data_IF_819520963196
#
_entry.id   IF_819520963196
#
_cell.length_a   1.000
_cell.length_b   1.000
_cell.length_c   1.000
_cell.angle_alpha   90.00
_cell.angle_beta   90.00
_cell.angle_gamma   90.00
#
_symmetry.space_group_name_H-M   'P 1'
#
loop_
_entity.id
_entity.type
_entity.pdbx_description
1 polymer ?
2 polymer ?
3 polymer ?
4 water ?
#
# COMPACT_ATOMS: atom_id res chain seq x y z
N UNK A 20 -8.94 -12.74 -5.22
CA UNK A 20 -7.68 -12.39 -5.88
C UNK A 20 -7.70 -10.97 -6.47
N UNK A 21 -6.75 -10.13 -6.03
CA UNK A 21 -6.64 -8.74 -6.51
C UNK A 21 -6.73 -8.63 -8.04
N UNK A 22 -5.93 -9.43 -8.74
CA UNK A 22 -5.84 -9.35 -10.19
C UNK A 22 -7.08 -9.90 -10.89
N UNK A 23 -7.80 -10.80 -10.23
CA UNK A 23 -9.06 -11.29 -10.79
C UNK A 23 -10.12 -10.21 -10.67
N UNK A 24 -10.10 -9.47 -9.57
CA UNK A 24 -11.03 -8.37 -9.41
C UNK A 24 -10.77 -7.31 -10.48
N UNK A 25 -9.49 -7.00 -10.72
CA UNK A 25 -9.16 -5.98 -11.71
C UNK A 25 -9.59 -6.46 -13.08
N UNK A 26 -9.37 -7.74 -13.35
CA UNK A 26 -9.78 -8.32 -14.62
C UNK A 26 -11.29 -8.23 -14.87
N UNK A 27 -12.09 -8.39 -13.82
CA UNK A 27 -13.53 -8.17 -13.94
C UNK A 27 -13.88 -6.77 -14.41
N UNK A 28 -12.99 -5.80 -14.18
CA UNK A 28 -13.29 -4.39 -14.48
C UNK A 28 -13.05 -3.94 -15.92
N UNK A 29 -12.48 -4.81 -16.75
CA UNK A 29 -12.13 -4.43 -18.12
C UNK A 29 -13.37 -4.00 -18.93
N UNK A 30 -13.23 -2.89 -19.64
CA UNK A 30 -14.34 -2.33 -20.39
C UNK A 30 -15.18 -1.42 -19.51
N UNK A 31 -15.00 -1.49 -18.20
CA UNK A 31 -15.74 -0.62 -17.29
C UNK A 31 -14.91 0.53 -16.73
N UNK A 32 -15.60 1.46 -16.07
CA UNK A 32 -14.93 2.59 -15.44
C UNK A 32 -14.24 2.25 -14.12
N UNK A 33 -13.01 2.76 -13.97
CA UNK A 33 -12.13 2.50 -12.83
C UNK A 33 -11.69 3.82 -12.22
N UNK A 34 -11.56 3.85 -10.90
CA UNK A 34 -11.06 5.02 -10.20
C UNK A 34 -9.70 4.65 -9.61
N UNK A 35 -8.68 5.45 -9.89
CA UNK A 35 -7.33 5.13 -9.44
C UNK A 35 -6.74 6.24 -8.56
N UNK A 36 -6.14 5.85 -7.44
CA UNK A 36 -5.59 6.79 -6.48
C UNK A 36 -4.09 6.57 -6.35
N UNK A 37 -3.32 7.61 -6.63
CA UNK A 37 -1.86 7.52 -6.58
C UNK A 37 -1.35 7.83 -5.18
N UNK A 38 -0.09 7.49 -4.90
CA UNK A 38 0.53 7.89 -3.65
C UNK A 38 0.69 9.41 -3.67
N UNK A 39 1.00 9.97 -4.84
CA UNK A 39 0.98 11.43 -4.97
C UNK A 39 -0.47 11.91 -4.92
N UNK A 40 -0.66 13.23 -4.91
CA UNK A 40 -2.00 13.83 -4.85
C UNK A 40 -2.65 13.93 -6.23
N UNK A 41 -2.92 12.78 -6.84
CA UNK A 41 -3.49 12.70 -8.17
C UNK A 41 -4.44 11.52 -8.22
N UNK A 42 -5.51 11.67 -8.97
CA UNK A 42 -6.43 10.58 -9.21
C UNK A 42 -6.77 10.49 -10.68
N UNK A 43 -7.14 9.30 -11.13
CA UNK A 43 -7.53 9.11 -12.52
C UNK A 43 -8.82 8.33 -12.54
N UNK A 44 -9.66 8.65 -13.51
CA UNK A 44 -10.89 7.92 -13.75
C UNK A 44 -10.99 7.68 -15.23
N UNK A 45 -11.12 6.42 -15.60
CA UNK A 45 -11.23 6.07 -17.00
C UNK A 45 -11.72 4.66 -17.19
N UNK A 46 -11.71 4.24 -18.44
CA UNK A 46 -12.19 2.94 -18.80
C UNK A 46 -11.01 2.03 -18.93
N UNK A 47 -11.03 0.95 -18.16
CA UNK A 47 -9.91 0.04 -18.14
C UNK A 47 -9.90 -0.77 -19.42
N UNK A 48 -8.75 -0.77 -20.09
CA UNK A 48 -8.57 -1.47 -21.35
C UNK A 48 -7.90 -2.83 -21.12
N UNK A 49 -6.93 -2.85 -20.21
CA UNK A 49 -6.13 -4.03 -19.93
C UNK A 49 -4.96 -3.69 -19.03
N UNK A 50 -4.22 -4.71 -18.61
CA UNK A 50 -3.13 -4.51 -17.67
C UNK A 50 -2.16 -5.69 -17.70
N UNK A 51 -0.94 -5.47 -17.25
CA UNK A 51 0.04 -6.56 -17.20
C UNK A 51 0.18 -7.11 -15.78
N UNK A 52 1.08 -8.09 -15.61
CA UNK A 52 1.33 -8.71 -14.29
C UNK A 52 1.67 -7.72 -13.18
N UNK A 53 2.30 -6.61 -13.56
CA UNK A 53 2.70 -5.60 -12.59
C UNK A 53 1.62 -4.55 -12.37
N UNK A 54 0.46 -4.76 -13.00
CA UNK A 54 -0.62 -3.80 -12.93
C UNK A 54 -0.21 -2.40 -13.41
N UNK A 55 0.62 -2.37 -14.44
CA UNK A 55 0.62 -1.23 -15.31
C UNK A 55 -0.69 -1.35 -16.09
N UNK A 56 -1.49 -0.29 -16.06
CA UNK A 56 -2.78 -0.35 -16.73
C UNK A 56 -2.93 0.63 -17.92
N UNK A 57 -3.77 0.25 -18.87
CA UNK A 57 -4.14 1.14 -19.97
C UNK A 57 -5.55 1.65 -19.72
N UNK A 58 -5.71 2.97 -19.74
CA UNK A 58 -7.04 3.56 -19.57
C UNK A 58 -7.47 4.34 -20.81
N UNK A 59 -8.78 4.32 -21.09
CA UNK A 59 -9.38 5.12 -22.17
C UNK A 59 -10.35 6.16 -21.63
N UNK A 60 -10.46 7.28 -22.34
CA UNK A 60 -11.37 8.36 -21.97
C UNK A 60 -11.19 8.74 -20.50
N UNK A 61 -10.01 9.26 -20.21
CA UNK A 61 -9.55 9.44 -18.85
C UNK A 61 -9.69 10.87 -18.36
N UNK A 62 -10.09 11.03 -17.11
CA UNK A 62 -10.00 12.31 -16.46
C UNK A 62 -8.91 12.25 -15.39
N UNK A 63 -7.94 13.15 -15.50
CA UNK A 63 -6.90 13.29 -14.50
C UNK A 63 -7.28 14.40 -13.52
N UNK A 64 -7.24 14.09 -12.23
CA UNK A 64 -7.59 15.06 -11.20
C UNK A 64 -6.39 15.36 -10.32
N UNK A 65 -5.96 16.62 -10.31
CA UNK A 65 -5.00 17.08 -9.32
C UNK A 65 -5.78 17.45 -8.05
N UNK A 66 -5.62 16.64 -7.01
CA UNK A 66 -6.42 16.80 -5.79
C UNK A 66 -6.00 17.97 -4.89
N UNK A 67 -4.83 18.56 -5.15
CA UNK A 67 -4.48 19.80 -4.44
C UNK A 67 -4.99 21.05 -5.18
N UNK A 68 -4.45 21.29 -6.37
CA UNK A 68 -4.82 22.46 -7.16
C UNK A 68 -6.23 22.42 -7.73
N UNK A 69 -6.86 21.25 -7.73
CA UNK A 69 -8.20 21.10 -8.28
C UNK A 69 -8.25 21.01 -9.80
N UNK A 70 -7.09 21.09 -10.45
CA UNK A 70 -7.04 21.06 -11.90
C UNK A 70 -7.35 19.68 -12.51
N UNK A 71 -8.16 19.71 -13.56
CA UNK A 71 -8.63 18.54 -14.29
C UNK A 71 -8.08 18.53 -15.72
N UNK A 72 -7.77 17.34 -16.24
CA UNK A 72 -7.30 17.18 -17.62
C UNK A 72 -7.88 15.91 -18.23
N UNK A 73 -8.14 15.94 -19.54
CA UNK A 73 -8.72 14.78 -20.23
C UNK A 73 -7.66 14.09 -21.06
N UNK A 74 -7.83 12.79 -21.25
CA UNK A 74 -6.91 12.01 -22.06
C UNK A 74 -7.71 11.01 -22.87
N UNK A 75 -7.37 10.85 -24.14
CA UNK A 75 -8.07 9.86 -24.93
C UNK A 75 -7.64 8.45 -24.50
N UNK A 76 -6.34 8.27 -24.26
CA UNK A 76 -5.82 6.97 -23.87
C UNK A 76 -4.43 7.05 -23.24
N UNK A 77 -4.20 6.26 -22.19
CA UNK A 77 -2.92 6.31 -21.51
C UNK A 77 -2.48 5.02 -20.81
N UNK A 78 -1.17 4.83 -20.77
CA UNK A 78 -0.53 3.81 -19.97
C UNK A 78 -0.22 4.45 -18.63
N UNK A 79 -0.91 3.99 -17.60
CA UNK A 79 -0.73 4.49 -16.26
C UNK A 79 0.17 3.49 -15.51
N UNK A 80 1.37 3.93 -15.15
CA UNK A 80 2.39 3.13 -14.46
C UNK A 80 1.92 2.66 -13.09
N UNK A 81 2.12 1.39 -12.77
CA UNK A 81 1.67 0.83 -11.50
C UNK A 81 2.47 1.11 -10.22
N UNK A 82 3.71 1.55 -10.36
CA UNK A 82 4.60 1.71 -9.20
C UNK A 82 4.12 2.72 -8.17
N UNK A 83 3.50 3.80 -8.63
CA UNK A 83 3.08 4.84 -7.72
C UNK A 83 1.61 4.75 -7.36
N UNK A 84 0.92 3.69 -7.76
CA UNK A 84 -0.48 3.62 -7.37
C UNK A 84 -0.74 2.96 -6.01
N UNK A 85 -1.67 3.54 -5.27
CA UNK A 85 -2.07 3.00 -3.99
C UNK A 85 -3.26 2.06 -4.15
N UNK A 86 -4.30 2.55 -4.83
CA UNK A 86 -5.58 1.84 -4.92
C UNK A 86 -6.28 1.93 -6.26
N UNK A 87 -6.93 0.83 -6.63
CA UNK A 87 -7.81 0.82 -7.79
C UNK A 87 -9.19 0.48 -7.27
N UNK A 88 -10.17 1.28 -7.68
CA UNK A 88 -11.53 1.15 -7.20
C UNK A 88 -12.51 0.98 -8.35
N UNK A 89 -13.10 -0.22 -8.46
CA UNK A 89 -14.15 -0.52 -9.44
C UNK A 89 -15.32 0.45 -9.25
N UNK A 90 -15.84 1.04 -10.34
CA UNK A 90 -16.71 2.21 -10.27
C UNK A 90 -15.91 3.46 -10.63
N UNK A 91 -16.36 4.64 -10.22
CA UNK A 91 -15.66 5.87 -10.58
C UNK A 91 -15.38 6.81 -9.41
N UNK B 1 27.17 -10.13 -6.46
CA UNK B 1 25.89 -10.27 -5.77
C UNK B 1 25.75 -11.56 -4.93
N UNK B 2 24.95 -11.49 -3.87
CA UNK B 2 24.64 -12.65 -3.04
C UNK B 2 23.32 -12.44 -2.29
N UNK B 3 23.15 -13.12 -1.16
CA UNK B 3 21.93 -12.93 -0.38
C UNK B 3 22.23 -12.27 0.97
N UNK B 4 23.20 -11.35 0.97
CA UNK B 4 23.50 -10.50 2.12
C UNK B 4 22.29 -9.81 2.80
N UNK B 5 21.32 -9.31 2.00
CA UNK B 5 20.14 -8.73 2.66
C UNK B 5 19.36 -9.74 3.52
N UNK B 6 19.07 -10.92 2.98
CA UNK B 6 18.34 -11.92 3.73
C UNK B 6 19.15 -12.46 4.92
N UNK B 7 20.45 -12.67 4.72
CA UNK B 7 21.37 -13.01 5.82
C UNK B 7 21.29 -11.99 6.96
N UNK B 8 21.34 -10.70 6.61
CA UNK B 8 21.24 -9.64 7.61
C UNK B 8 19.92 -9.72 8.39
N UNK B 9 18.81 -9.91 7.69
CA UNK B 9 17.50 -9.97 8.34
C UNK B 9 17.35 -11.21 9.23
N UNK B 10 17.90 -12.33 8.79
CA UNK B 10 17.89 -13.54 9.60
C UNK B 10 18.71 -13.35 10.86
N UNK B 11 19.84 -12.65 10.72
CA UNK B 11 20.72 -12.43 11.85
C UNK B 11 20.03 -11.61 12.95
N UNK B 12 19.01 -10.86 12.59
CA UNK B 12 18.43 -9.92 13.52
C UNK B 12 17.00 -10.34 13.91
N UNK B 13 16.61 -11.54 13.51
CA UNK B 13 15.33 -12.10 13.93
C UNK B 13 15.29 -12.25 15.46
N UNK B 14 14.20 -11.81 16.09
CA UNK B 14 14.08 -11.85 17.53
C UNK B 14 14.66 -10.64 18.23
N UNK B 15 15.26 -9.74 17.47
CA UNK B 15 15.86 -8.54 18.03
C UNK B 15 15.06 -7.29 17.67
N UNK B 16 15.38 -6.19 18.32
CA UNK B 16 14.79 -4.93 17.97
C UNK B 16 15.51 -4.33 16.77
N UNK B 17 14.72 -3.82 15.83
CA UNK B 17 15.25 -3.12 14.68
C UNK B 17 14.58 -1.77 14.53
N UNK B 18 15.32 -0.84 13.95
CA UNK B 18 14.77 0.43 13.50
C UNK B 18 14.45 0.35 11.98
N UNK B 19 13.21 0.64 11.62
CA UNK B 19 12.79 0.67 10.22
C UNK B 19 12.38 2.08 9.86
N UNK B 20 13.10 2.69 8.92
CA UNK B 20 12.78 4.04 8.50
C UNK B 20 12.06 4.05 7.13
N UNK B 21 11.09 4.95 6.97
CA UNK B 21 10.45 5.21 5.67
C UNK B 21 11.06 6.46 5.05
N UNK B 22 11.01 6.59 3.73
CA UNK B 22 11.58 7.81 3.13
C UNK B 22 10.82 9.06 3.58
N UNK B 23 9.55 8.89 3.95
CA UNK B 23 8.77 9.98 4.54
C UNK B 23 9.36 10.50 5.87
N UNK B 24 10.17 9.70 6.56
CA UNK B 24 10.74 10.13 7.82
C UNK B 24 10.08 9.49 9.03
N UNK B 25 9.06 8.67 8.79
CA UNK B 25 8.48 7.85 9.85
C UNK B 25 9.42 6.71 10.21
N UNK B 26 9.53 6.44 11.50
CA UNK B 26 10.40 5.40 12.04
C UNK B 26 9.55 4.38 12.78
N UNK B 27 9.89 3.11 12.61
CA UNK B 27 9.30 2.05 13.41
C UNK B 27 10.40 1.36 14.19
N UNK B 28 10.16 1.14 15.48
CA UNK B 28 11.05 0.31 16.32
C UNK B 28 10.29 -0.88 16.86
N UNK B 29 10.74 -2.07 16.51
CA UNK B 29 9.99 -3.27 16.82
C UNK B 29 10.84 -4.52 16.79
N UNK B 30 10.24 -5.63 17.19
CA UNK B 30 10.93 -6.90 17.23
C UNK B 30 10.61 -7.67 15.96
N UNK B 31 11.65 -8.07 15.25
CA UNK B 31 11.49 -8.84 14.03
C UNK B 31 11.18 -10.30 14.37
N UNK B 32 9.97 -10.76 14.05
CA UNK B 32 9.57 -12.15 14.36
C UNK B 32 9.92 -13.12 13.23
N UNK B 33 9.36 -12.88 12.05
CA UNK B 33 9.85 -13.57 10.86
C UNK B 33 9.86 -12.74 9.60
N UNK B 34 10.45 -13.32 8.57
CA UNK B 34 10.45 -12.72 7.27
C UNK B 34 10.24 -13.84 6.26
N UNK B 35 9.91 -13.46 5.03
CA UNK B 35 9.93 -14.39 3.92
C UNK B 35 11.09 -13.98 3.01
N UNK B 36 11.27 -14.69 1.90
CA UNK B 36 12.38 -14.41 1.01
C UNK B 36 12.27 -13.07 0.30
N UNK B 37 11.07 -12.48 0.34
CA UNK B 37 10.82 -11.22 -0.36
C UNK B 37 10.96 -9.99 0.54
N UNK B 38 11.47 -10.21 1.75
CA UNK B 38 11.65 -9.13 2.71
C UNK B 38 10.34 -8.56 3.26
N UNK B 39 9.26 -9.33 3.16
CA UNK B 39 8.08 -9.03 3.97
C UNK B 39 8.41 -9.39 5.43
N UNK B 40 8.06 -8.50 6.35
CA UNK B 40 8.49 -8.65 7.73
C UNK B 40 7.29 -8.77 8.64
N UNK B 41 7.38 -9.66 9.61
CA UNK B 41 6.39 -9.70 10.66
C UNK B 41 7.04 -9.07 11.87
N UNK B 42 6.35 -8.10 12.47
CA UNK B 42 6.89 -7.36 13.61
C UNK B 42 6.04 -7.60 14.84
N UNK B 43 6.67 -7.55 16.01
CA UNK B 43 5.95 -7.56 17.27
C UNK B 43 6.37 -6.33 18.07
N UNK B 44 5.51 -5.89 18.98
CA UNK B 44 5.89 -4.86 19.92
C UNK B 44 6.57 -3.73 19.18
N UNK B 45 5.82 -3.11 18.28
CA UNK B 45 6.35 -2.06 17.43
C UNK B 45 5.83 -0.68 17.80
N UNK B 46 6.73 0.29 17.80
CA UNK B 46 6.38 1.66 18.09
C UNK B 46 6.62 2.49 16.84
N UNK B 47 5.71 3.42 16.58
CA UNK B 47 5.80 4.29 15.43
C UNK B 47 6.07 5.72 15.87
N UNK B 48 7.05 6.36 15.24
CA UNK B 48 7.44 7.71 15.58
C UNK B 48 7.41 8.63 14.37
N UNK B 49 6.68 9.72 14.49
CA UNK B 49 6.76 10.83 13.55
C UNK B 49 7.29 12.05 14.31
N UNK B 50 8.28 12.73 13.74
CA UNK B 50 8.92 13.88 14.38
C UNK B 50 9.33 13.59 15.81
N UNK B 51 9.79 12.37 16.06
CA UNK B 51 10.26 11.98 17.38
C UNK B 51 9.16 11.72 18.41
N UNK B 52 7.91 11.91 18.01
CA UNK B 52 6.81 11.63 18.93
C UNK B 52 6.23 10.25 18.65
N UNK B 53 6.16 9.39 19.67
CA UNK B 53 5.50 8.10 19.49
C UNK B 53 4.04 8.33 19.12
N UNK B 54 3.63 7.77 18.00
CA UNK B 54 2.33 8.07 17.44
C UNK B 54 1.41 6.85 17.46
N UNK B 55 2.00 5.67 17.62
CA UNK B 55 1.17 4.49 17.70
C UNK B 55 1.97 3.28 18.13
N UNK B 56 1.26 2.25 18.56
CA UNK B 56 1.94 1.02 18.86
C UNK B 56 1.17 -0.13 18.24
N UNK B 57 1.89 -1.19 17.91
CA UNK B 57 1.25 -2.34 17.29
C UNK B 57 1.75 -3.58 18.00
N UNK B 58 0.83 -4.44 18.42
CA UNK B 58 1.21 -5.69 19.03
C UNK B 58 1.83 -6.58 17.97
N UNK B 59 1.26 -6.49 16.77
CA UNK B 59 1.72 -7.24 15.61
C UNK B 59 1.47 -6.39 14.39
N UNK B 60 2.46 -6.32 13.52
CA UNK B 60 2.32 -5.62 12.27
C UNK B 60 3.04 -6.41 11.18
N UNK B 61 2.56 -6.25 9.96
CA UNK B 61 3.26 -6.75 8.79
C UNK B 61 3.87 -5.55 8.10
N UNK B 62 5.13 -5.66 7.75
CA UNK B 62 5.80 -4.57 7.05
C UNK B 62 6.46 -5.01 5.76
N UNK B 63 6.18 -4.26 4.70
CA UNK B 63 6.68 -4.62 3.38
C UNK B 63 8.08 -4.04 3.19
N UNK B 64 9.08 -4.88 3.43
CA UNK B 64 10.46 -4.44 3.44
C UNK B 64 10.93 -3.79 2.16
N UNK B 65 10.35 -4.23 1.05
CA UNK B 65 10.69 -3.64 -0.24
C UNK B 65 10.36 -2.15 -0.30
N UNK B 66 9.43 -1.71 0.54
CA UNK B 66 8.96 -0.32 0.52
C UNK B 66 9.49 0.58 1.62
N UNK B 67 10.46 0.10 2.40
CA UNK B 67 11.04 0.99 3.39
C UNK B 67 12.36 1.56 2.88
N UNK B 68 12.84 2.59 3.55
CA UNK B 68 14.15 3.15 3.27
C UNK B 68 15.27 2.22 3.78
N UNK B 69 15.19 1.83 5.05
CA UNK B 69 16.18 0.91 5.61
C UNK B 69 15.72 0.13 6.84
N UNK B 70 16.39 -0.97 7.10
CA UNK B 70 16.22 -1.70 8.36
C UNK B 70 17.58 -1.68 9.04
N UNK B 71 17.61 -1.16 10.26
CA UNK B 71 18.88 -0.97 10.98
C UNK B 71 18.87 -1.74 12.29
N UNK B 72 19.98 -2.41 12.57
CA UNK B 72 20.12 -3.15 13.83
C UNK B 72 20.12 -2.20 15.03
N UNK B 73 19.34 -2.54 16.05
CA UNK B 73 19.29 -1.75 17.28
C UNK B 73 20.02 -2.45 18.43
N UNK C 32 -7.70 -12.10 7.87
CA UNK C 32 -8.70 -12.48 6.88
C UNK C 32 -10.12 -12.28 7.40
N UNK C 33 -10.91 -11.53 6.64
CA UNK C 33 -12.22 -11.04 7.07
C UNK C 33 -12.14 -10.14 8.29
N UNK C 34 -10.92 -9.88 8.73
CA UNK C 34 -10.67 -8.98 9.84
C UNK C 34 -10.61 -7.56 9.31
N UNK C 35 -10.94 -6.58 10.14
CA UNK C 35 -10.67 -5.21 9.76
C UNK C 35 -9.23 -4.87 10.09
N UNK C 36 -8.53 -4.30 9.12
CA UNK C 36 -7.12 -3.98 9.28
C UNK C 36 -6.92 -2.52 8.96
N UNK C 37 -5.75 -1.99 9.31
CA UNK C 37 -5.38 -0.66 8.87
C UNK C 37 -4.13 -0.80 8.01
N UNK C 38 -3.95 0.12 7.08
CA UNK C 38 -2.84 0.04 6.17
C UNK C 38 -2.26 1.43 5.95
N UNK C 39 -0.95 1.50 5.73
CA UNK C 39 -0.35 2.78 5.41
C UNK C 39 0.44 2.62 4.11
N UNK C 40 0.57 3.71 3.37
CA UNK C 40 1.20 3.64 2.08
C UNK C 40 2.44 4.49 2.06
N UNK C 41 3.36 4.11 1.19
CA UNK C 41 4.55 4.89 0.94
C UNK C 41 4.31 6.40 0.81
N UNK C 42 3.17 6.81 0.27
CA UNK C 42 2.93 8.25 0.22
C UNK C 42 2.60 8.93 1.56
N UNK C 43 2.40 8.15 2.62
CA UNK C 43 1.83 8.67 3.84
C UNK C 43 0.34 8.37 4.01
N UNK C 44 -0.36 8.02 2.92
CA UNK C 44 -1.79 7.73 2.98
C UNK C 44 -2.12 6.60 3.95
N UNK C 45 -3.27 6.71 4.60
CA UNK C 45 -3.70 5.77 5.62
C UNK C 45 -5.13 5.38 5.37
N UNK C 46 -5.42 4.09 5.46
CA UNK C 46 -6.77 3.61 5.25
C UNK C 46 -7.09 2.52 6.25
N UNK C 47 -8.32 2.07 6.20
CA UNK C 47 -8.82 1.05 7.08
C UNK C 47 -9.82 0.24 6.23
N UNK C 48 -9.91 -1.06 6.45
CA UNK C 48 -10.80 -1.86 5.64
C UNK C 48 -10.78 -3.30 6.04
N UNK C 49 -11.69 -4.08 5.49
CA UNK C 49 -11.81 -5.50 5.82
C UNK C 49 -11.08 -6.33 4.78
N UNK C 50 -10.14 -7.15 5.22
CA UNK C 50 -9.34 -7.93 4.29
C UNK C 50 -10.16 -9.05 3.65
N UNK C 51 -10.21 -9.08 2.32
CA UNK C 51 -10.94 -10.12 1.57
C UNK C 51 -10.04 -10.99 0.71
N UNK C 52 -8.79 -10.60 0.52
CA UNK C 52 -7.93 -11.38 -0.33
C UNK C 52 -6.60 -10.72 -0.57
N UNK C 53 -5.66 -11.46 -1.16
CA UNK C 53 -4.33 -10.93 -1.34
C UNK C 53 -3.55 -11.90 -2.21
N UNK C 54 -2.39 -11.48 -2.70
CA UNK C 54 -1.60 -12.33 -3.58
C UNK C 54 -0.13 -12.25 -3.19
N UNK C 55 0.70 -13.03 -3.89
CA UNK C 55 2.12 -13.16 -3.58
C UNK C 55 2.89 -11.84 -3.59
N UNK C 56 2.41 -10.90 -4.40
CA UNK C 56 3.04 -9.59 -4.52
C UNK C 56 2.49 -8.59 -3.50
N UNK C 57 1.62 -9.06 -2.60
CA UNK C 57 1.04 -8.19 -1.56
C UNK C 57 0.02 -7.15 -2.04
N UNK C 58 -0.49 -7.32 -3.26
CA UNK C 58 -1.76 -6.70 -3.61
C UNK C 58 -2.79 -7.27 -2.67
N UNK C 59 -3.73 -6.44 -2.23
CA UNK C 59 -4.82 -6.88 -1.37
C UNK C 59 -6.17 -6.48 -1.96
N UNK C 60 -7.20 -7.22 -1.59
CA UNK C 60 -8.56 -6.77 -1.80
C UNK C 60 -9.14 -6.42 -0.44
N UNK C 61 -9.62 -5.20 -0.30
CA UNK C 61 -10.26 -4.76 0.93
C UNK C 61 -11.68 -4.33 0.66
N UNK C 62 -12.58 -4.65 1.58
CA UNK C 62 -13.94 -4.14 1.49
C UNK C 62 -14.20 -3.06 2.56
N UNK C 63 -15.20 -2.23 2.31
CA UNK C 63 -15.65 -1.22 3.26
C UNK C 63 -14.54 -0.28 3.67
N UNK C 64 -13.71 0.09 2.70
CA UNK C 64 -12.54 0.91 2.97
C UNK C 64 -12.88 2.33 3.39
N UNK C 65 -12.12 2.87 4.33
CA UNK C 65 -12.23 4.27 4.70
C UNK C 65 -10.86 4.88 4.74
N UNK C 66 -10.67 5.98 4.02
CA UNK C 66 -9.42 6.71 4.09
C UNK C 66 -9.48 7.86 5.10
N UNK C 67 -8.51 7.89 6.01
CA UNK C 67 -8.33 9.00 6.93
C UNK C 67 -7.53 10.09 6.22
N UNK C 68 -8.18 11.22 5.97
CA UNK C 68 -7.63 12.28 5.12
C UNK C 68 -6.56 13.14 5.79
N UNK C 78 -8.90 15.61 10.07
CA UNK C 78 -9.52 14.52 10.81
C UNK C 78 -10.72 13.91 10.09
N UNK C 79 -10.92 14.32 8.84
CA UNK C 79 -12.02 13.81 8.01
C UNK C 79 -11.77 12.38 7.50
N UNK C 80 -12.76 11.83 6.80
CA UNK C 80 -12.62 10.52 6.16
C UNK C 80 -13.41 10.45 4.87
N UNK C 81 -13.02 9.55 3.98
CA UNK C 81 -13.82 9.26 2.80
C UNK C 81 -14.05 7.74 2.72
N UNK C 82 -15.28 7.35 2.41
CA UNK C 82 -15.61 5.93 2.24
C UNK C 82 -15.32 5.54 0.80
N UNK C 83 -14.67 4.40 0.59
CA UNK C 83 -14.21 4.05 -0.76
C UNK C 83 -14.79 2.72 -1.22
N UNK C 84 -15.33 1.96 -0.28
CA UNK C 84 -16.00 0.71 -0.59
C UNK C 84 -15.04 -0.41 -0.87
N UNK C 85 -15.21 -1.04 -2.04
CA UNK C 85 -14.38 -2.17 -2.46
C UNK C 85 -13.15 -1.68 -3.23
N UNK C 86 -11.95 -1.99 -2.75
CA UNK C 86 -10.75 -1.50 -3.40
C UNK C 86 -9.68 -2.57 -3.55
N UNK C 87 -8.80 -2.37 -4.51
CA UNK C 87 -7.61 -3.18 -4.66
C UNK C 87 -6.44 -2.31 -4.21
N UNK C 88 -5.71 -2.80 -3.21
CA UNK C 88 -4.56 -2.10 -2.67
C UNK C 88 -3.31 -2.61 -3.34
N UNK C 89 -2.44 -1.71 -3.77
CA UNK C 89 -1.24 -2.08 -4.48
C UNK C 89 -0.03 -2.38 -3.56
N UNK C 90 0.58 -3.56 -3.71
CA UNK C 90 1.67 -3.99 -2.84
C UNK C 90 2.93 -3.18 -3.09
N UNK C 91 2.84 -2.39 -4.15
CA UNK C 91 3.93 -1.59 -4.66
C UNK C 91 4.10 -0.29 -3.83
N UNK C 92 3.06 0.09 -3.10
CA UNK C 92 3.10 1.28 -2.26
C UNK C 92 2.68 0.95 -0.83
N UNK C 93 2.21 -0.27 -0.62
CA UNK C 93 1.83 -0.75 0.70
C UNK C 93 3.07 -0.82 1.61
N UNK C 94 3.02 -0.17 2.77
CA UNK C 94 4.11 -0.32 3.73
C UNK C 94 3.71 -1.20 4.91
N UNK C 95 2.62 -0.86 5.56
CA UNK C 95 2.27 -1.45 6.85
C UNK C 95 0.85 -2.00 6.85
N UNK C 96 0.69 -3.18 7.43
CA UNK C 96 -0.62 -3.77 7.66
C UNK C 96 -0.67 -4.18 9.12
N UNK C 97 -1.71 -3.76 9.83
CA UNK C 97 -1.88 -4.16 11.23
C UNK C 97 -3.35 -4.23 11.60
N UNK C 98 -3.69 -5.08 12.59
CA UNK C 98 -5.05 -5.16 13.14
C UNK C 98 -5.55 -3.79 13.58
N UNK C 99 -6.86 -3.67 13.75
CA UNK C 99 -7.47 -2.41 14.16
C UNK C 99 -6.93 -1.80 15.47
N UNK C 100 -6.83 -0.47 15.48
CA UNK C 100 -6.38 0.35 16.63
C UNK C 100 -4.98 0.96 16.40
#
# INVERSE_FOLDING_TARGET
>A
XGSSHHHHHHSQDPXSXTILPLELIDKCIGSNLWVIMKSEREFAGTLVGFDDYVNIVLKDVTEYDTVTGVTEKHSEMLLNGNGMCMLIPGGKPE
>B
MDSSPNEFLNKVIGKKVLIRLSSGVDYKGILSCLDGYMNLALERTEEYVNGKKTNVYGDAFIRGNNVLYVSALDD
>C
XSSLQKRPGPGNSSQPTERPRKESILDLSRYQDQRIQATFTGGRQITGILKGFDQLMNLVLDDVEEQLRNPEDGKLTGAIRKLGLVVVRGTTLVLIAPMDGSEEIPNPFVQAE
#
